data_IF_636950824673
#
_entry.id   IF_636950824673
#
_cell.length_a   1.000
_cell.length_b   1.000
_cell.length_c   1.000
_cell.angle_alpha   90.00
_cell.angle_beta   90.00
_cell.angle_gamma   90.00
#
_symmetry.space_group_name_H-M   'P 1'
#
loop_
_entity.id
_entity.type
_entity.pdbx_description
1 polymer ?
#
# COMPACT_ATOMS: atom_id res chain seq x y z
N UNK A 1 14.13 19.22 14.41
CA UNK A 1 14.53 19.23 13.83
C UNK A 1 15.02 20.58 12.89
N UNK A 2 15.27 22.17 13.21
CA UNK A 2 15.30 23.03 12.59
C UNK A 2 16.64 22.94 13.38
N UNK A 3 16.73 22.93 14.57
CA UNK A 3 18.04 23.29 15.35
C UNK A 3 19.23 22.34 14.42
N UNK A 4 19.07 20.79 13.97
CA UNK A 4 20.47 20.45 13.12
C UNK A 4 20.31 20.87 11.41
N UNK A 5 19.46 21.69 11.28
CA UNK A 5 19.41 21.99 9.68
C UNK A 5 18.94 21.57 8.50
N UNK A 6 17.73 20.72 9.30
CA UNK A 6 17.35 19.88 8.30
C UNK A 6 15.84 20.22 8.15
N UNK A 7 15.35 20.52 6.77
CA UNK A 7 13.94 21.00 6.75
C UNK A 7 12.81 19.58 6.17
N UNK A 8 12.24 19.60 7.08
CA UNK A 8 11.02 18.76 7.12
C UNK A 8 9.98 19.40 6.29
N UNK A 9 9.65 18.88 4.83
CA UNK A 9 8.26 18.79 4.44
C UNK A 9 7.48 17.98 4.78
N UNK A 10 6.35 18.33 4.77
CA UNK A 10 5.20 17.19 5.38
C UNK A 10 4.03 17.60 5.12
N UNK A 11 3.34 17.03 3.59
CA UNK A 11 2.15 17.57 3.13
C UNK A 11 1.07 16.06 3.24
N UNK A 12 -0.31 15.75 3.75
CA UNK A 12 -1.07 14.85 3.57
C UNK A 12 -1.68 14.81 2.50
N UNK A 13 -2.01 15.77 1.55
CA UNK A 13 -2.47 16.14 0.12
C UNK A 13 -1.76 15.23 -0.54
N UNK A 14 -0.53 15.01 -0.91
CA UNK A 14 0.40 14.34 -1.55
C UNK A 14 0.74 13.09 -1.22
N UNK A 15 1.75 11.89 -2.31
CA UNK A 15 2.07 11.05 -1.99
C UNK A 15 3.52 11.64 -1.51
N UNK A 16 4.92 10.91 -1.19
CA UNK A 16 6.25 10.92 -0.98
C UNK A 16 7.02 11.51 -2.16
N UNK A 17 6.67 10.75 -2.95
CA UNK A 17 7.17 10.57 -4.35
C UNK A 17 6.86 12.28 -5.18
N UNK A 18 5.65 12.24 -4.87
CA UNK A 18 4.72 13.27 -5.35
C UNK A 18 5.31 15.01 -4.59
N UNK A 19 5.76 14.98 -3.59
CA UNK A 19 6.36 15.54 -2.75
C UNK A 19 7.62 16.05 -3.42
N UNK A 20 8.70 14.59 -3.55
CA UNK A 20 9.86 15.03 -3.65
C UNK A 20 10.02 15.84 -5.49
N UNK A 21 8.97 14.90 -6.39
CA UNK A 21 9.31 15.66 -7.72
C UNK A 21 8.90 17.08 -7.62
N UNK A 22 7.78 17.79 -7.03
CA UNK A 22 7.66 18.61 -6.84
C UNK A 22 8.42 19.97 -6.46
N UNK A 23 9.14 19.28 -5.00
CA UNK A 23 10.41 20.52 -4.85
C UNK A 23 11.41 20.14 -5.70
N UNK A 24 11.84 19.09 -6.47
CA UNK A 24 13.05 19.09 -7.34
C UNK A 24 13.08 19.12 -8.61
N UNK A 25 11.54 19.21 -8.91
CA UNK A 25 11.33 19.29 -10.96
C UNK A 25 12.39 19.99 -11.72
N UNK A 26 12.51 20.85 -11.08
CA UNK A 26 13.91 22.12 -11.57
C UNK A 26 15.05 21.30 -11.97
N UNK A 27 15.68 20.16 -11.28
CA UNK A 27 16.75 19.72 -11.30
C UNK A 27 17.03 18.37 -11.95
N UNK A 28 15.41 17.55 -11.99
CA UNK A 28 14.92 16.23 -12.52
C UNK A 28 15.20 16.47 -14.04
N UNK A 29 15.06 15.22 -14.73
CA UNK A 29 14.62 15.33 -16.37
C UNK A 29 12.94 15.26 -16.21
N UNK A 30 12.47 14.81 -17.53
CA UNK A 30 11.29 14.91 -17.79
C UNK A 30 10.61 13.62 -17.24
N UNK A 31 11.56 12.74 -17.13
CA UNK A 31 10.73 11.44 -16.81
C UNK A 31 10.75 11.14 -15.60
N UNK A 32 11.13 11.90 -14.60
CA UNK A 32 10.56 12.19 -13.48
C UNK A 32 9.38 12.37 -12.92
N UNK A 33 8.75 13.14 -13.71
CA UNK A 33 7.39 13.23 -13.74
C UNK A 33 6.23 12.24 -14.17
N UNK A 34 6.94 11.46 -15.14
CA UNK A 34 6.06 9.85 -15.30
C UNK A 34 6.18 9.14 -14.05
N UNK A 35 7.34 9.08 -13.37
CA UNK A 35 7.43 8.02 -11.85
C UNK A 35 6.85 8.76 -10.74
N UNK A 36 6.59 10.23 -10.77
CA UNK A 36 5.85 10.30 -9.85
C UNK A 36 4.20 9.88 -9.99
N UNK A 37 3.97 10.67 -11.24
CA UNK A 37 2.44 10.09 -11.78
C UNK A 37 2.22 8.39 -11.40
N UNK A 38 3.14 7.85 -11.64
CA UNK A 38 2.89 6.30 -11.15
C UNK A 38 2.57 5.67 -10.04
N UNK A 39 3.96 6.37 -9.47
CA UNK A 39 3.36 6.92 -7.46
C UNK A 39 2.26 7.38 -7.14
N UNK A 40 2.02 8.16 -7.72
CA UNK A 40 0.77 8.93 -7.39
C UNK A 40 -0.65 7.95 -7.71
N UNK A 41 -0.81 7.15 -8.57
CA UNK A 41 -1.45 5.88 -8.97
C UNK A 41 -1.61 4.88 -7.67
N UNK A 42 -0.26 4.43 -8.04
CA UNK A 42 -0.28 3.55 -7.21
C UNK A 42 -0.45 3.71 -5.26
N UNK A 43 0.11 4.80 -4.98
CA UNK A 43 -0.97 5.62 -3.55
C UNK A 43 -2.32 5.56 -3.93
N UNK A 44 -3.20 5.47 -4.50
CA UNK A 44 -4.35 5.91 -4.91
C UNK A 44 -4.38 7.68 -4.41
N UNK A 45 -3.42 8.51 -4.95
CA UNK A 45 -3.27 9.58 -4.74
C UNK A 45 -3.65 10.43 -6.41
N UNK A 46 -4.13 9.55 -7.32
CA UNK A 46 -3.84 10.49 -8.86
C UNK A 46 -5.54 11.39 -8.87
N UNK A 47 -6.01 11.59 -7.28
CA UNK A 47 -6.93 12.55 -7.59
C UNK A 47 -6.73 13.66 -6.70
N UNK A 48 -5.41 13.48 -6.53
CA UNK A 48 -4.70 14.96 -5.72
C UNK A 48 -4.80 16.16 -6.79
N UNK A 49 -4.10 17.03 -5.72
CA UNK A 49 -4.04 18.27 -6.60
C UNK A 49 -2.73 18.57 -7.64
N UNK A 50 -1.98 17.60 -7.09
CA UNK A 50 -0.59 17.33 -8.28
C UNK A 50 -0.52 16.32 -8.73
N UNK A 51 -0.86 15.32 -8.45
CA UNK A 51 -0.67 13.53 -8.65
C UNK A 51 -2.23 13.80 -10.09
N UNK A 52 -2.98 14.57 -10.12
CA UNK A 52 -4.22 14.69 -11.17
C UNK A 52 -3.13 15.58 -12.28
N UNK A 53 -2.93 16.39 -11.97
CA UNK A 53 -1.95 17.52 -13.06
C UNK A 53 -0.63 16.62 -13.81
N UNK A 54 -0.21 15.52 -12.52
CA UNK A 54 0.98 14.32 -13.27
C UNK A 54 0.27 13.69 -14.11
N UNK A 55 -0.70 13.15 -13.62
CA UNK A 55 -1.59 12.33 -14.76
C UNK A 55 -1.58 12.82 -15.96
N UNK A 56 -2.56 13.78 -15.66
CA UNK A 56 -2.97 14.62 -17.46
C UNK A 56 -1.49 14.84 -18.26
N UNK A 57 -0.47 14.81 -17.97
CA UNK A 57 0.30 14.62 -19.06
C UNK A 57 0.84 13.61 -19.74
N UNK A 58 0.44 12.23 -19.41
CA UNK A 58 0.07 11.23 -20.06
C UNK A 58 -0.76 10.25 -20.75
N UNK A 59 -1.21 9.69 -21.74
CA UNK A 59 -2.16 8.71 -21.90
C UNK A 59 -2.10 8.00 -20.86
N UNK A 60 -3.51 8.15 -20.57
CA UNK A 60 -4.49 7.00 -18.71
C UNK A 60 -3.94 5.77 -18.66
N UNK A 61 -4.11 5.34 -19.82
CA UNK A 61 -4.04 3.89 -19.63
C UNK A 61 -2.74 3.46 -19.75
N UNK A 62 -1.59 4.32 -20.78
CA UNK A 62 0.05 4.27 -20.43
C UNK A 62 0.45 4.27 -18.84
N UNK A 63 -0.01 5.16 -18.33
CA UNK A 63 0.41 5.62 -17.24
C UNK A 63 -0.41 4.45 -16.02
N UNK A 64 -1.26 4.25 -16.03
CA UNK A 64 -2.35 2.78 -15.15
C UNK A 64 -1.62 1.56 -15.33
N UNK A 65 -1.17 1.39 -16.59
CA UNK A 65 -0.50 -0.54 -16.95
C UNK A 65 1.07 -0.23 -16.38
N UNK A 66 1.79 0.94 -16.64
CA UNK A 66 3.30 1.40 -15.85
C UNK A 66 2.93 1.31 -15.05
N UNK A 67 1.90 2.26 -13.86
CA UNK A 67 2.05 2.30 -12.71
C UNK A 67 2.18 0.73 -11.82
N UNK A 68 1.39 -0.05 -12.93
CA UNK A 68 0.76 -1.60 -12.25
C UNK A 68 1.90 -2.77 -12.33
N UNK A 69 2.65 -2.48 -13.68
CA UNK A 69 3.57 -3.52 -14.16
C UNK A 69 4.67 -2.92 -13.03
N UNK A 70 5.11 -1.86 -12.30
CA UNK A 70 6.36 -1.18 -11.66
C UNK A 70 6.00 -1.64 -10.10
N UNK A 71 4.33 -1.58 -9.94
CA UNK A 71 4.17 -1.70 -8.37
C UNK A 71 4.45 -3.53 -8.37
N UNK A 72 4.11 -4.31 -9.62
CA UNK A 72 4.41 -5.40 -9.32
C UNK A 72 5.82 -6.13 -9.43
N UNK A 73 6.30 -5.45 -10.06
CA UNK A 73 7.85 -5.62 -9.70
C UNK A 73 8.27 -5.49 -8.67
N UNK A 74 8.26 -4.23 -7.93
CA UNK A 74 8.37 -3.91 -6.65
C UNK A 74 8.19 -5.32 -5.45
N UNK A 75 7.12 -5.05 -5.80
CA UNK A 75 5.99 -6.34 -4.82
C UNK A 75 6.77 -7.54 -4.93
N UNK A 76 7.03 -8.32 -5.97
CA UNK A 76 7.67 -9.57 -6.49
C UNK A 76 8.78 -9.52 -6.06
N UNK A 77 9.57 -8.52 -5.82
CA UNK A 77 11.05 -8.82 -5.41
C UNK A 77 11.87 -7.90 -4.41
N UNK A 78 10.48 -7.42 -3.54
CA UNK A 78 10.82 -7.18 -1.24
C UNK A 78 12.05 -7.72 -0.98
N UNK A 79 12.12 -8.97 -1.15
CA UNK A 79 13.51 -9.82 -0.81
C UNK A 79 14.69 -10.04 -1.78
N UNK A 80 14.60 -9.22 -2.64
CA UNK A 80 15.55 -9.06 -3.44
C UNK A 80 16.13 -7.80 -4.10
N UNK A 81 17.39 -7.60 -2.90
CA UNK A 81 17.47 -6.31 -2.80
C UNK A 81 18.50 -5.47 -4.57
N UNK A 82 18.73 -6.51 -4.86
CA UNK A 82 20.04 -6.09 -6.37
C UNK A 82 18.78 -6.11 -7.35
N UNK A 83 17.58 -6.75 -7.44
CA UNK A 83 16.95 -6.54 -8.14
C UNK A 83 16.06 -4.93 -8.08
N UNK A 84 15.59 -4.46 -7.20
CA UNK A 84 15.24 -3.36 -6.57
C UNK A 84 15.82 -2.20 -6.94
N UNK A 85 17.41 -2.23 -6.68
CA UNK A 85 18.39 -1.11 -7.12
C UNK A 85 18.65 -1.43 -8.10
N UNK A 86 18.49 -2.39 -9.38
CA UNK A 86 18.49 -2.65 -10.49
C UNK A 86 17.16 -1.58 -11.30
N UNK A 87 16.50 -1.92 -10.54
CA UNK A 87 14.65 -1.13 -11.33
C UNK A 87 15.61 0.61 -10.70
N UNK A 88 15.73 0.95 -10.17
CA UNK A 88 16.00 2.38 -9.59
C UNK A 88 16.77 2.68 -10.52
N UNK A 89 18.50 2.01 -11.23
CA UNK A 89 19.10 2.44 -12.23
C UNK A 89 18.09 2.57 -13.53
N UNK A 90 17.60 1.68 -14.01
CA UNK A 90 16.61 1.47 -15.19
C UNK A 90 15.72 2.95 -15.19
N UNK A 91 14.82 3.21 -14.21
CA UNK A 91 13.97 4.46 -13.77
C UNK A 91 15.25 5.84 -14.11
N UNK A 92 16.19 5.56 -13.38
CA UNK A 92 17.14 6.64 -13.58
C UNK A 92 17.41 6.96 -14.80
N UNK A 93 17.74 6.12 -15.71
CA UNK A 93 18.22 6.31 -17.08
C UNK A 93 16.87 6.46 -17.72
N UNK A 94 15.45 6.60 -17.36
CA UNK A 94 14.73 7.55 -18.34
C UNK A 94 13.93 5.87 -19.05
N UNK A 95 13.67 4.82 -18.55
CA UNK A 95 13.42 3.83 -19.03
C UNK A 95 11.99 3.58 -18.56
N UNK A 96 10.84 3.51 -19.46
CA UNK A 96 9.77 3.31 -19.23
C UNK A 96 9.72 1.44 -18.73
N UNK A 97 8.99 1.03 -18.44
CA UNK A 97 8.27 -0.41 -17.93
C UNK A 97 8.45 -1.70 -19.29
N UNK A 98 7.75 -0.45 -20.55
CA UNK A 98 8.17 -1.51 -21.12
C UNK A 98 9.24 -1.63 -22.11
N UNK A 99 10.41 -1.02 -21.33
CA UNK A 99 12.06 -1.24 -22.24
C UNK A 99 12.69 -2.24 -21.15
N UNK A 100 12.15 -1.93 -19.84
CA UNK A 100 12.68 -3.09 -18.89
C UNK A 100 12.75 -4.84 -19.04
N UNK A 101 13.44 -5.17 -19.13
CA UNK A 101 13.13 -6.53 -19.35
C UNK A 101 12.66 -7.08 -18.49
N UNK A 102 11.84 -8.26 -18.82
CA UNK A 102 10.52 -9.30 -18.08
C UNK A 102 10.19 -8.42 -17.51
N UNK A 103 9.18 -7.30 -17.49
CA UNK A 103 8.94 -6.83 -16.72
C UNK A 103 7.43 -6.89 -16.72
N UNK A 104 7.24 -7.05 -17.63
CA UNK A 104 5.40 -7.42 -17.84
C UNK A 104 5.06 -9.03 -17.43
N UNK A 105 6.57 -9.67 -17.57
CA UNK A 105 6.02 -11.33 -17.52
C UNK A 105 5.96 -11.17 -15.70
N UNK A 106 7.13 -10.57 -15.11
CA UNK A 106 6.84 -10.39 -13.78
C UNK A 106 5.48 -10.19 -13.08
N UNK A 107 5.10 -8.97 -13.65
CA UNK A 107 3.43 -8.51 -13.32
C UNK A 107 2.63 -9.41 -13.58
N UNK A 108 2.82 -10.37 -14.93
CA UNK A 108 1.50 -11.11 -14.57
C UNK A 108 1.66 -12.25 -14.02
N UNK A 109 3.00 -13.04 -13.47
CA UNK A 109 3.15 -13.58 -11.96
C UNK A 109 2.44 -13.21 -11.03
N UNK A 110 2.83 -11.91 -10.71
CA UNK A 110 2.09 -11.48 -9.64
C UNK A 110 0.33 -11.60 -9.68
N UNK A 111 -0.28 -10.89 -11.09
CA UNK A 111 -1.42 -11.06 -11.34
C UNK A 111 -2.47 -12.37 -10.66
N UNK A 112 -1.29 -13.38 -11.69
CA UNK A 112 -1.46 -14.94 -11.27
C UNK A 112 -1.81 -15.45 -9.51
N UNK A 113 -0.83 -14.34 -9.18
CA UNK A 113 -0.73 -15.07 -7.26
C UNK A 113 -1.80 -14.37 -6.65
N UNK A 114 -1.94 -13.11 -7.08
CA UNK A 114 -3.17 -12.09 -6.59
C UNK A 114 -4.47 -12.98 -6.94
N UNK A 115 -4.53 -13.63 -8.13
CA UNK A 115 -6.33 -14.33 -8.46
C UNK A 115 -6.27 -15.41 -7.49
N UNK A 116 -5.06 -15.99 -6.95
CA UNK A 116 -5.33 -17.55 -6.26
C UNK A 116 -6.12 -16.93 -4.91
N UNK A 117 -5.55 -15.61 -4.34
CA UNK A 117 -5.86 -15.28 -3.12
C UNK A 117 -7.39 -14.75 -3.10
N UNK A 118 -8.12 -14.69 -4.23
CA UNK A 118 -9.60 -14.50 -4.35
C UNK A 118 -10.26 -15.81 -4.00
N UNK A 119 -10.10 -16.25 -4.20
CA UNK A 119 -10.46 -17.81 -3.82
C UNK A 119 -10.31 -18.38 -2.56
N UNK A 120 -9.31 -17.70 -1.61
CA UNK A 120 -9.12 -17.94 -0.46
C UNK A 120 -9.84 -16.97 0.58
N UNK A 121 -10.04 -15.94 0.38
CA UNK A 121 -10.45 -14.70 1.06
C UNK A 121 -11.77 -15.28 0.40
N UNK A 122 -12.56 -15.77 -0.02
CA UNK A 122 -14.00 -16.27 -0.44
C UNK A 122 -14.44 -17.60 0.44
N UNK A 123 -13.34 -18.41 0.86
CA UNK A 123 -13.46 -19.74 1.62
C UNK A 123 -13.27 -19.10 3.00
N UNK A 124 -12.38 -18.05 3.55
CA UNK A 124 -12.11 -18.08 4.57
C UNK A 124 -11.84 -17.25 5.21
N UNK A 125 -12.50 -15.92 4.75
CA UNK A 125 -12.62 -14.66 5.66
C UNK A 125 -13.93 -14.74 6.42
N UNK A 126 -13.83 -13.95 7.60
CA UNK A 126 -14.82 -14.11 8.29
C UNK A 126 -14.99 -12.17 8.06
N UNK A 127 -16.84 -12.46 8.76
CA UNK A 127 -17.25 -11.08 8.55
C UNK A 127 -17.58 -10.60 9.94
N UNK A 128 -17.66 -9.40 10.57
CA UNK A 128 -18.50 -9.37 12.01
C UNK A 128 -19.80 -7.95 11.39
N UNK A 129 -19.68 -7.75 12.80
CA UNK A 129 -21.10 -5.91 12.74
C UNK A 129 -19.92 -5.22 11.65
N UNK A 130 -18.65 -4.68 11.83
CA UNK A 130 -18.67 -3.85 10.94
C UNK A 130 -17.36 -3.96 10.12
N UNK A 131 -16.81 -4.80 10.50
CA UNK A 131 -15.21 -5.20 9.41
C UNK A 131 -15.23 -6.97 8.74
N UNK A 132 -15.00 -6.77 7.49
CA UNK A 132 -14.31 -8.23 7.44
C UNK A 132 -12.88 -8.44 8.16
N UNK A 133 -12.64 -9.61 8.06
CA UNK A 133 -11.08 -10.13 8.38
C UNK A 133 -10.39 -11.63 8.09
N UNK A 134 -9.45 -11.96 7.69
CA UNK A 134 -8.76 -12.52 7.50
C UNK A 134 -7.30 -12.89 8.02
N UNK A 135 -6.97 -14.24 8.27
CA UNK A 135 -5.58 -14.67 8.92
C UNK A 135 -4.96 -15.11 7.13
N UNK A 136 -4.10 -14.54 7.03
CA UNK A 136 -3.23 -15.05 5.49
C UNK A 136 -1.83 -15.87 5.99
N UNK A 137 -2.19 -17.31 5.54
CA UNK A 137 -0.79 -17.94 5.29
C UNK A 137 -0.01 -18.33 4.48
N UNK A 138 0.07 -18.00 2.90
CA UNK A 138 0.61 -18.15 2.28
C UNK A 138 1.41 -16.41 1.57
N UNK A 139 0.81 -15.57 1.45
CA UNK A 139 0.84 -14.56 0.92
C UNK A 139 0.98 -13.14 1.80
N UNK A 140 1.02 -12.45 0.98
CA UNK A 140 1.05 -11.20 2.26
C UNK A 140 -0.05 -10.50 2.43
N UNK A 141 -0.03 -9.74 3.45
CA UNK A 141 -1.74 -9.60 3.85
C UNK A 141 -1.92 -8.05 3.19
N UNK A 142 -1.01 -7.28 2.37
CA UNK A 142 -1.63 -6.22 1.74
C UNK A 142 -2.03 -6.60 0.15
N UNK A 143 -2.00 -7.69 -0.09
CA UNK A 143 -2.46 -8.42 -0.93
C UNK A 143 -3.80 -8.85 -1.49
N UNK A 144 -4.04 -9.15 -0.22
CA UNK A 144 -5.41 -10.20 0.38
C UNK A 144 -6.50 -9.12 0.93
N UNK A 145 -5.97 -7.65 1.78
CA UNK A 145 -7.08 -6.82 2.20
C UNK A 145 -8.06 -6.32 1.50
N UNK A 146 -7.64 -6.06 0.17
CA UNK A 146 -8.50 -5.07 -0.71
C UNK A 146 -9.40 -6.32 -0.97
N UNK A 147 -9.14 -7.19 -1.44
CA UNK A 147 -10.35 -8.37 -1.47
C UNK A 147 -11.00 -8.45 -0.17
N UNK A 148 -10.84 -8.74 1.14
CA UNK A 148 -11.19 -8.64 2.32
C UNK A 148 -12.19 -7.35 2.18
N UNK A 149 -11.64 -6.68 2.13
CA UNK A 149 -12.59 -5.38 2.19
C UNK A 149 -13.54 -5.73 1.41
N UNK A 150 -13.66 -5.59 -0.17
CA UNK A 150 -14.61 -5.59 -1.18
C UNK A 150 -15.57 -7.08 -1.30
N UNK A 151 -15.03 -7.94 -0.65
CA UNK A 151 -15.80 -9.21 -0.87
C UNK A 151 -16.44 -9.42 0.74
N UNK A 152 -16.38 -8.52 1.51
CA UNK A 152 -16.84 -8.57 2.94
C UNK A 152 -18.31 -7.77 3.05
N UNK A 153 -18.77 -7.02 2.01
CA UNK A 153 -19.68 -6.23 1.80
C UNK A 153 -19.13 -4.83 3.00
N UNK A 154 -18.61 -4.83 3.82
CA UNK A 154 -18.16 -4.14 5.00
C UNK A 154 -17.29 -2.58 4.05
N UNK A 155 -17.75 -1.83 5.40
CA UNK A 155 -16.84 -0.41 4.94
C UNK A 155 -15.16 -0.98 5.33
N UNK A 156 -14.47 -1.46 6.41
CA UNK A 156 -13.23 -1.84 6.74
C UNK A 156 -12.86 -3.41 6.38
N UNK A 157 -11.96 -3.81 5.45
CA UNK A 157 -11.28 -5.12 6.25
C UNK A 157 -9.76 -5.01 6.34
N UNK A 158 -9.37 -6.23 7.06
CA UNK A 158 -8.60 -6.36 7.67
C UNK A 158 -7.54 -8.01 7.11
N UNK A 159 -6.69 -7.89 6.62
CA UNK A 159 -5.94 -9.13 6.84
C UNK A 159 -4.21 -9.00 7.52
N UNK A 160 -4.06 -10.46 8.00
CA UNK A 160 -2.76 -10.28 8.90
C UNK A 160 -2.22 -11.41 8.95
N UNK A 161 -0.67 -11.55 8.64
CA UNK A 161 0.01 -12.53 8.33
C UNK A 161 0.81 -12.77 9.75
N UNK A 162 1.09 -13.86 10.29
CA UNK A 162 2.29 -14.41 11.34
C UNK A 162 3.50 -13.96 11.04
N UNK A 163 4.21 -13.12 11.41
CA UNK A 163 5.58 -13.08 11.75
C UNK A 163 6.35 -14.26 12.88
N UNK A 164 6.68 -15.48 12.28
CA UNK A 164 7.14 -15.81 13.54
C UNK A 164 8.35 -15.60 14.12
N UNK A 165 9.04 -15.51 13.29
CA UNK A 165 10.32 -14.68 13.57
C UNK A 165 10.23 -14.06 15.25
N UNK A 166 9.49 -12.75 14.70
CA UNK A 166 9.11 -11.96 15.61
C UNK A 166 7.97 -12.36 16.93
N UNK A 167 7.47 -13.41 16.89
CA UNK A 167 5.95 -13.39 17.96
C UNK A 167 5.08 -12.36 17.75
N UNK A 168 4.83 -11.75 16.24
CA UNK A 168 3.86 -10.98 15.70
C UNK A 168 2.80 -10.98 14.40
N UNK A 169 1.50 -10.17 14.95
CA UNK A 169 1.25 -10.19 13.42
C UNK A 169 1.32 -9.42 12.91
N UNK A 170 1.60 -8.85 11.45
CA UNK A 170 1.65 -8.06 10.27
C UNK A 170 0.16 -8.00 9.76
N UNK A 171 -0.33 -6.68 10.22
CA UNK A 171 -2.05 -6.45 10.05
C UNK A 171 -1.68 -5.62 8.63
N UNK A 172 -2.50 -5.43 8.19
CA UNK A 172 -2.84 -4.61 6.74
C UNK A 172 -4.12 -4.37 6.93
N UNK A 173 -4.78 -2.64 6.95
CA UNK A 173 -6.81 -2.20 6.79
C UNK A 173 -6.66 -1.42 5.93
N UNK A 174 -7.57 -1.49 5.49
CA UNK A 174 -8.39 -0.74 4.43
C UNK A 174 -9.87 -0.35 4.72
N UNK A 175 -9.81 1.13 4.51
CA UNK A 175 -11.64 1.69 4.25
C UNK A 175 -12.19 1.81 3.01
N UNK A 176 -13.49 1.22 2.77
CA UNK A 176 -14.28 1.53 1.50
C UNK A 176 -13.87 3.63 1.66
N UNK A 177 -14.05 3.97 0.39
CA UNK A 177 -14.60 5.35 0.41
C UNK A 177 -15.43 5.97 0.82
N UNK A 178 -16.75 5.14 1.90
CA UNK A 178 -17.79 5.43 2.55
C UNK A 178 -17.16 5.42 4.04
N UNK A 179 -15.77 4.79 4.33
CA UNK A 179 -15.65 4.97 5.75
C UNK A 179 -14.79 6.67 6.05
N UNK A 180 -15.77 6.98 7.28
CA UNK A 180 -15.64 7.97 7.96
C UNK A 180 -14.37 8.32 8.86
N UNK A 181 -14.08 6.75 9.34
CA UNK A 181 -12.93 7.13 10.47
C UNK A 181 -11.53 7.05 9.47
N UNK A 182 -11.24 8.05 10.36
CA UNK A 182 -9.17 7.85 10.17
C UNK A 182 -8.59 6.58 10.71
N UNK A 183 -8.87 5.74 9.77
CA UNK A 183 -8.19 4.22 10.28
C UNK A 183 -6.73 4.07 10.58
N UNK A 184 -5.49 5.01 10.44
CA UNK A 184 -4.27 5.34 10.96
C UNK A 184 -4.65 5.79 12.15
N UNK A 185 -4.76 6.68 12.37
CA UNK A 185 -5.04 6.97 14.16
C UNK A 185 -5.69 6.23 14.70
N UNK A 186 -6.76 5.54 14.63
CA UNK A 186 -7.80 4.11 15.34
C UNK A 186 -6.95 3.22 15.44
N UNK A 187 -6.26 2.54 14.56
CA UNK A 187 -4.95 1.31 14.09
C UNK A 187 -4.12 1.93 15.40
N UNK A 188 -3.27 3.19 15.08
CA UNK A 188 -2.24 3.27 15.44
C UNK A 188 -2.78 3.11 17.49
N UNK A 189 -3.76 3.71 18.00
CA UNK A 189 -4.08 3.70 18.86
C UNK A 189 -4.58 2.29 19.70
N UNK A 190 -4.99 1.76 19.03
CA UNK A 190 -5.98 0.29 19.35
C UNK A 190 -4.53 -0.46 19.27
N UNK A 191 -3.20 -0.92 18.16
CA UNK A 191 -2.20 -1.26 17.89
C UNK A 191 -1.23 -1.18 20.02
N UNK A 192 -1.04 0.30 19.84
CA UNK A 192 -0.49 0.52 21.26
C UNK A 192 -1.01 0.28 22.38
N UNK A 193 -2.24 0.24 22.84
CA UNK A 193 -2.85 -0.44 23.63
C UNK A 193 -2.79 -1.64 23.87
N UNK A 194 -2.69 -2.72 22.92
CA UNK A 194 -2.31 -4.16 22.19
C UNK A 194 -1.13 -4.37 22.81
N UNK A 195 0.25 -3.86 23.05
CA UNK A 195 1.83 -3.72 22.87
C UNK A 195 2.11 -3.66 21.68
N UNK A 196 1.50 -3.51 21.07
CA UNK A 196 1.73 -3.41 19.35
C UNK A 196 2.20 -2.09 18.90
N UNK A 197 2.10 -1.49 17.58
CA UNK A 197 2.39 -0.33 16.85
C UNK A 197 1.92 -0.55 15.36
N UNK A 198 1.52 1.12 15.04
CA UNK A 198 0.74 0.81 13.86
C UNK A 198 0.20 2.18 13.48
N UNK A 199 -0.08 2.57 11.99
CA UNK A 199 -0.35 3.83 11.72
C UNK A 199 -0.67 4.07 10.54
N UNK A 200 -0.79 5.05 9.58
CA UNK A 200 -1.41 5.35 7.99
C UNK A 200 -1.92 6.30 7.58
N UNK A 201 -2.52 6.08 6.40
CA UNK A 201 -3.13 6.79 6.03
C UNK A 201 -4.70 6.65 6.56
N UNK A 202 -6.05 7.51 6.39
CA UNK A 202 -6.90 7.62 6.88
C UNK A 202 -7.44 6.13 6.00
N UNK A 203 -7.42 6.18 5.28
CA UNK A 203 -8.13 4.47 4.63
C UNK A 203 -7.13 3.05 4.03
N UNK A 204 -6.14 3.71 4.09
CA UNK A 204 -4.83 2.95 3.93
C UNK A 204 -3.91 2.57 5.33
N UNK A 205 -3.73 1.74 6.19
CA UNK A 205 -3.16 1.76 7.67
C UNK A 205 -2.40 0.57 7.90
N UNK A 206 -1.29 -0.02 8.82
CA UNK A 206 -0.75 -1.19 9.44
C UNK A 206 -0.93 -1.24 10.68
N UNK A 207 -0.17 -1.97 11.44
CA UNK A 207 0.15 -2.75 12.30
C UNK A 207 0.69 -3.94 13.06
N UNK A 208 1.56 -3.78 13.40
CA UNK A 208 2.48 -4.97 14.46
C UNK A 208 1.68 -5.21 15.53
N UNK A 209 0.76 -6.06 15.65
CA UNK A 209 0.26 -6.97 16.95
C UNK A 209 0.95 -7.80 17.50
N UNK A 210 1.04 -7.79 19.02
CA UNK A 210 1.84 -9.08 19.38
C UNK A 210 0.74 -10.44 19.04
N UNK A 211 0.87 -11.73 18.59
CA UNK A 211 0.56 -12.91 18.35
C UNK A 211 -0.74 -13.29 19.48
N UNK A 212 -0.15 -13.30 21.00
CA UNK A 212 -1.28 -13.46 21.51
C UNK A 212 -2.88 -12.73 22.10
N UNK A 213 -2.43 -11.35 21.03
CA UNK A 213 -3.18 -9.77 21.34
C UNK A 213 -4.44 -9.82 20.04
N UNK A 214 -3.84 -10.58 18.68
CA UNK A 214 -4.25 -10.23 17.73
C UNK A 214 -6.17 -10.29 17.58
N UNK A 215 -6.74 -11.16 18.82
CA UNK A 215 -8.40 -11.57 18.85
C UNK A 215 -8.46 -9.98 19.26
N UNK A 216 -7.85 -9.85 20.17
CA UNK A 216 -8.16 -8.82 21.02
C UNK A 216 -8.64 -7.31 20.10
N UNK A 217 -6.98 -7.01 19.54
CA UNK A 217 -7.19 -6.10 18.37
C UNK A 217 -8.57 -5.79 17.42
N UNK A 218 -8.80 -7.51 16.86
CA UNK A 218 -10.24 -7.10 16.13
C UNK A 218 -11.16 -6.47 16.75
N UNK A 219 -11.44 -7.53 17.57
CA UNK A 219 -12.60 -7.03 18.36
C UNK A 219 -12.75 -5.57 19.02
N UNK A 220 -11.99 -4.89 19.09
CA UNK A 220 -11.68 -3.75 19.32
C UNK A 220 -12.09 -2.71 18.73
N UNK A 221 -11.29 -3.63 17.59
CA UNK A 221 -11.44 -2.27 15.61
C UNK A 221 -12.66 -2.33 15.62
N UNK A 222 -13.50 -3.43 15.37
CA UNK A 222 -14.64 -4.01 14.99
C UNK A 222 -15.53 -3.03 15.85
N UNK A 223 -15.72 -2.54 17.76
CA UNK A 223 -16.35 -1.93 18.49
C UNK A 223 -16.10 -0.45 18.22
N UNK A 224 -14.72 -0.15 17.96
CA UNK A 224 -14.88 1.43 17.45
C UNK A 224 -15.43 1.93 15.82
N UNK A 225 -15.54 0.86 15.02
CA UNK A 225 -16.48 1.38 14.04
C UNK A 225 -18.12 1.63 13.91
N UNK A 226 -18.38 1.91 15.24
CA UNK A 226 -19.92 2.22 14.70
C UNK A 226 -20.21 3.64 14.97
#
# INVERSE_FOLDING_TARGET
MEKINVKVIHDINECTTVQVYNKFKRKLNDHAAFVAACAAITDYMEDRPLGSKLLQIFDRQFALISATVLTYNIVGHQNDPDYLLYLVDELSESKYPHEIPNSYEFAQIQVEKLASIISQVKKSMKVTKNLGYMEILDSGASGAVNFVLGLSGKEVGVAYKERKDYGIYAVSVRGSKSCKVHLGKLVNKLATEVGGSGGGHDKACGASIPKPKIKKFITRLNSMLE
#
